data_IF_896130940250
#
_entry.id   IF_896130940250
#
_cell.length_a   1.000
_cell.length_b   1.000
_cell.length_c   1.000
_cell.angle_alpha   90.00
_cell.angle_beta   90.00
_cell.angle_gamma   90.00
#
_symmetry.space_group_name_H-M   'P 1'
#
loop_
_entity.id
_entity.type
_entity.pdbx_description
1 polymer ?
#
# COMPACT_ATOMS: atom_id res chain seq x y z
N UNK A 1 -13.33 0.41 -27.60
CA UNK A 1 -13.62 0.73 -26.64
C UNK A 1 -14.32 -0.50 -25.48
N UNK A 2 -13.17 -1.16 -25.61
CA UNK A 2 -13.57 -2.40 -24.52
C UNK A 2 -14.58 -2.11 -23.47
N UNK A 3 -16.00 -2.13 -23.06
CA UNK A 3 -17.00 -2.46 -22.10
C UNK A 3 -16.15 -3.76 -21.52
N UNK A 4 -15.15 -3.24 -20.17
CA UNK A 4 -14.91 -4.67 -19.28
C UNK A 4 -16.06 -4.34 -17.99
N UNK A 5 -17.11 -4.19 -17.76
CA UNK A 5 -17.61 -4.24 -16.90
C UNK A 5 -19.05 -5.60 -16.18
N UNK A 6 -17.85 -6.95 -16.31
CA UNK A 6 -18.55 -7.60 -16.11
C UNK A 6 -17.28 -8.62 -15.51
N UNK A 7 -17.13 -8.86 -14.14
CA UNK A 7 -16.28 -9.44 -12.73
C UNK A 7 -14.98 -8.88 -12.45
N UNK A 8 -14.62 -7.54 -12.94
CA UNK A 8 -14.07 -7.12 -11.79
C UNK A 8 -14.12 -7.04 -10.38
N UNK A 9 -13.05 -7.58 -9.20
CA UNK A 9 -13.00 -7.29 -8.06
C UNK A 9 -13.06 -6.50 -7.78
N UNK A 10 -13.98 -5.75 -6.51
CA UNK A 10 -13.67 -4.27 -5.95
C UNK A 10 -12.99 -4.32 -5.45
N UNK A 11 -12.36 -2.88 -5.46
CA UNK A 11 -10.82 -2.30 -4.94
C UNK A 11 -10.99 -3.23 -3.57
N UNK A 12 -11.80 -2.44 -2.64
CA UNK A 12 -11.38 -3.25 -1.13
C UNK A 12 -11.89 -4.88 -1.19
N UNK A 13 -12.20 -5.46 -2.18
CA UNK A 13 -11.44 -6.92 -2.30
C UNK A 13 -10.09 -7.55 -2.95
N UNK A 14 -9.52 -6.23 -3.67
CA UNK A 14 -8.14 -6.45 -4.18
C UNK A 14 -7.19 -5.88 -2.75
N UNK A 15 -7.77 -5.39 -2.03
CA UNK A 15 -6.90 -4.36 -1.24
C UNK A 15 -6.72 -5.82 0.00
N UNK A 16 -7.75 -6.89 0.29
CA UNK A 16 -7.94 -7.18 1.10
C UNK A 16 -6.38 -8.14 1.94
N UNK A 17 -6.25 -9.33 0.37
CA UNK A 17 -4.66 -9.92 0.46
C UNK A 17 -3.47 -9.29 0.91
N UNK A 18 -3.53 -8.13 0.37
CA UNK A 18 -2.10 -7.07 1.18
C UNK A 18 -2.42 -6.81 2.21
N UNK A 19 -3.76 -6.18 3.00
CA UNK A 19 -3.61 -6.00 4.59
C UNK A 19 -3.47 -7.12 5.24
N UNK A 20 -3.80 -8.55 4.85
CA UNK A 20 -3.88 -9.84 5.91
C UNK A 20 -2.38 -9.93 6.06
N UNK A 21 -1.81 -10.04 4.60
CA UNK A 21 -0.17 -9.58 4.29
C UNK A 21 0.76 -8.64 5.07
N UNK A 22 0.16 -7.80 5.51
CA UNK A 22 0.91 -6.43 6.27
C UNK A 22 0.40 -6.39 7.88
N UNK A 23 -0.60 -7.18 7.95
CA UNK A 23 -0.72 -7.96 9.24
C UNK A 23 -0.10 -8.85 10.04
N UNK A 24 0.36 -10.08 9.06
CA UNK A 24 1.37 -11.32 9.06
C UNK A 24 2.38 -10.83 9.44
N UNK A 25 2.92 -9.98 8.98
CA UNK A 25 4.32 -9.36 8.43
C UNK A 25 4.64 -8.04 9.81
N UNK A 26 3.29 -7.96 10.24
CA UNK A 26 3.86 -6.64 11.34
C UNK A 26 4.90 -6.38 11.92
N UNK A 27 5.74 -7.69 12.71
CA UNK A 27 6.71 -7.31 13.41
C UNK A 27 8.12 -6.76 12.70
N UNK A 28 7.67 -7.56 11.41
CA UNK A 28 9.05 -7.27 10.21
C UNK A 28 8.84 -5.58 10.04
N UNK A 29 8.10 -5.16 9.78
CA UNK A 29 7.93 -3.92 9.28
C UNK A 29 7.35 -2.56 10.29
N UNK A 30 7.90 -3.10 11.44
CA UNK A 30 8.08 -2.38 12.38
C UNK A 30 6.44 -1.62 12.98
N UNK A 31 5.04 -2.44 12.86
CA UNK A 31 3.81 -1.81 12.65
C UNK A 31 3.12 -2.28 13.76
N UNK A 32 2.10 -1.66 14.26
CA UNK A 32 1.12 -2.70 15.38
C UNK A 32 0.39 -2.49 14.94
N UNK A 33 -0.55 -3.73 15.58
CA UNK A 33 -1.80 -3.86 14.82
C UNK A 33 -2.85 -4.27 16.36
N UNK A 34 -3.81 -3.49 16.40
CA UNK A 34 -4.77 -3.43 17.26
C UNK A 34 -6.05 -3.91 16.82
N UNK A 35 -7.55 -3.63 17.76
CA UNK A 35 -8.60 -4.05 17.37
C UNK A 35 -9.30 -2.73 18.61
N UNK A 36 -10.09 -2.08 17.95
CA UNK A 36 -10.85 -0.84 18.46
C UNK A 36 -12.15 -1.83 19.15
N UNK A 37 -12.58 -0.80 20.48
CA UNK A 37 -14.02 -1.39 20.83
C UNK A 37 -15.07 -1.91 20.14
N UNK A 38 -15.44 -1.79 19.21
CA UNK A 38 -16.01 -2.06 17.86
C UNK A 38 -15.67 -3.42 16.74
N UNK A 39 -14.38 -3.59 16.88
CA UNK A 39 -13.71 -4.69 16.57
C UNK A 39 -13.52 -4.65 15.51
N UNK A 40 -13.07 -3.21 15.03
CA UNK A 40 -12.30 -2.84 13.51
C UNK A 40 -11.04 -3.28 14.21
N UNK A 41 -9.91 -3.39 12.99
CA UNK A 41 -8.23 -3.71 12.89
C UNK A 41 -7.70 -2.48 12.84
N UNK A 42 -7.45 -1.55 13.45
CA UNK A 42 -6.64 -0.38 13.42
C UNK A 42 -5.26 -1.16 13.58
N UNK A 43 -4.33 -0.58 12.19
CA UNK A 43 -3.21 -0.94 12.06
C UNK A 43 -2.13 0.53 11.71
N UNK A 44 -1.71 0.97 13.13
CA UNK A 44 -0.65 2.36 13.06
C UNK A 44 1.02 1.43 12.66
N UNK A 45 1.03 2.40 11.40
CA UNK A 45 2.54 2.39 11.06
C UNK A 45 3.35 3.76 11.08
N UNK A 46 2.90 4.32 12.13
CA UNK A 46 3.93 5.46 12.11
C UNK A 46 3.75 6.50 13.61
N UNK A 47 2.50 6.74 14.29
CA UNK A 47 2.20 7.39 15.08
C UNK A 47 2.73 7.01 16.49
N UNK A 48 2.61 5.57 16.60
CA UNK A 48 3.32 5.03 18.09
C UNK A 48 4.16 3.66 17.60
N UNK A 49 3.85 3.38 16.36
CA UNK A 49 4.92 2.50 15.72
C UNK A 49 6.22 3.02 15.22
N UNK A 50 7.33 3.04 15.29
CA UNK A 50 8.43 3.21 14.41
C UNK A 50 7.89 3.13 12.50
N UNK A 51 6.87 2.28 12.38
CA UNK A 51 7.14 1.67 11.31
C UNK A 51 8.13 1.43 9.84
N UNK A 52 7.95 1.32 8.89
CA UNK A 52 9.50 0.95 7.95
C UNK A 52 8.92 1.37 6.78
N UNK A 53 9.70 1.54 5.44
CA UNK A 53 10.08 2.29 4.40
C UNK A 53 9.68 0.80 3.28
N UNK A 54 9.91 -0.38 4.40
CA UNK A 54 8.67 -1.47 3.14
C UNK A 54 6.95 -1.49 3.56
N UNK A 55 6.78 -1.06 4.91
CA UNK A 55 5.55 -0.56 5.12
C UNK A 55 4.98 -0.14 4.31
N UNK A 56 5.67 1.16 4.44
CA UNK A 56 5.01 2.35 3.36
C UNK A 56 4.98 1.94 1.88
N UNK A 57 5.93 1.22 1.22
CA UNK A 57 5.69 0.87 -0.40
C UNK A 57 4.38 -0.33 0.27
N UNK A 58 4.15 -0.86 1.09
CA UNK A 58 3.11 -1.96 1.03
C UNK A 58 1.85 -0.86 1.28
N UNK A 59 1.74 -0.50 1.88
CA UNK A 59 0.44 0.84 2.68
C UNK A 59 0.36 2.05 0.94
N UNK A 60 1.06 1.89 0.29
CA UNK A 60 0.76 2.44 -0.81
C UNK A 60 0.20 1.56 -2.10
N UNK A 61 0.62 0.67 -2.40
CA UNK A 61 0.10 -0.66 -2.56
C UNK A 61 -1.35 -0.81 -2.32
N UNK A 62 -1.16 -0.79 -1.43
CA UNK A 62 -2.88 -1.04 -0.66
C UNK A 62 -3.72 0.31 -0.96
N UNK A 63 -2.81 0.63 -0.68
CA UNK A 63 -4.18 2.53 -1.64
C UNK A 63 -4.43 2.52 -2.76
N UNK A 64 -3.55 1.72 -3.75
CA UNK A 64 -4.09 1.39 -5.39
C UNK A 64 -4.46 0.29 -5.42
N UNK A 65 -5.13 -0.63 -4.31
CA UNK A 65 -5.81 -1.59 -4.26
C UNK A 65 -5.37 -2.65 -5.30
N UNK A 66 -4.30 -2.75 -5.26
CA UNK A 66 -3.04 -3.77 -5.84
C UNK A 66 -3.44 -3.85 -7.49
N UNK A 67 -2.96 -2.79 -7.49
CA UNK A 67 -3.20 -2.21 -9.06
C UNK A 67 -2.05 -1.10 -9.72
N UNK A 68 -0.89 -0.72 -8.42
CA UNK A 68 0.03 -0.80 -9.26
C UNK A 68 1.08 -0.76 -8.20
N UNK A 69 2.47 -0.55 -8.43
CA UNK A 69 3.54 -0.94 -7.93
C UNK A 69 3.96 0.04 -7.00
N UNK A 70 4.35 0.30 -6.06
CA UNK A 70 5.36 1.25 -5.43
C UNK A 70 7.19 0.65 -4.40
N UNK A 71 7.59 1.11 -5.79
CA UNK A 71 9.45 0.62 -5.15
C UNK A 71 10.43 2.48 -4.57
N UNK A 72 11.47 1.62 -3.63
CA UNK A 72 11.80 2.72 -3.45
C UNK A 72 13.42 2.74 -4.38
N UNK A 73 13.79 3.58 -5.38
CA UNK A 73 15.41 4.18 -6.00
C UNK A 73 16.07 5.03 -5.93
N UNK A 74 17.55 4.70 -5.52
CA UNK A 74 18.13 5.98 -5.53
C UNK A 74 18.10 6.82 -6.19
N UNK A 75 18.38 8.02 -5.89
CA UNK A 75 18.24 9.60 -6.93
C UNK A 75 19.25 9.12 -7.85
N UNK A 76 19.28 9.35 -8.62
CA UNK A 76 20.15 10.08 -9.80
C UNK A 76 20.51 11.20 -9.62
N UNK A 77 22.04 11.41 -10.19
CA UNK A 77 22.45 12.13 -10.54
C UNK A 77 23.09 13.36 -9.66
N UNK A 78 22.51 13.23 -8.69
CA UNK A 78 22.35 15.05 -7.46
C UNK A 78 23.75 14.31 -6.44
N UNK A 79 24.38 14.95 -5.65
CA UNK A 79 25.21 14.88 -4.93
C UNK A 79 24.44 14.77 -3.44
N UNK A 80 22.97 14.91 -3.70
CA UNK A 80 21.80 14.64 -2.37
C UNK A 80 21.31 13.61 -2.53
N UNK A 81 21.97 12.54 -1.52
CA UNK A 81 21.60 10.94 -1.48
C UNK A 81 19.84 10.91 -0.92
N UNK A 82 19.03 11.28 -2.05
CA UNK A 82 17.53 10.85 -1.99
C UNK A 82 17.47 9.99 -2.28
N UNK A 83 15.87 9.41 -1.71
CA UNK A 83 15.43 7.86 -1.74
C UNK A 83 13.96 8.67 -2.95
N UNK A 84 13.88 8.45 -3.68
CA UNK A 84 12.39 8.38 -4.48
C UNK A 84 11.64 7.34 -4.98
N UNK A 85 10.61 7.59 -4.36
CA UNK A 85 9.25 6.74 -4.15
C UNK A 85 8.66 6.81 -6.09
N UNK A 86 9.41 5.48 -6.30
CA UNK A 86 8.33 5.05 -7.65
C UNK A 86 7.79 4.46 -7.91
N UNK A 87 6.21 4.57 -8.88
CA UNK A 87 5.35 4.27 -8.55
C UNK A 87 4.69 3.81 -9.89
N UNK A 88 4.25 2.63 -10.61
CA UNK A 88 3.94 2.24 -11.90
C UNK A 88 2.30 1.78 -11.61
N UNK A 89 1.47 1.99 -13.22
CA UNK A 89 0.25 1.23 -12.76
C UNK A 89 -0.50 1.57 -14.47
N UNK A 90 -0.83 0.42 -14.81
CA UNK A 90 -1.47 0.36 -15.51
C UNK A 90 -2.98 0.73 -15.58
N UNK A 91 -3.35 1.09 -14.48
CA UNK A 91 -4.96 1.56 -14.15
C UNK A 91 -5.03 2.41 -13.34
N UNK A 92 -5.03 3.87 -13.68
CA UNK A 92 -4.46 4.69 -13.61
C UNK A 92 -5.84 5.58 -12.66
N UNK A 93 -6.61 5.73 -13.05
CA UNK A 93 -7.87 6.10 -13.06
C UNK A 93 -8.56 5.24 -11.57
N UNK A 94 -8.05 3.87 -11.97
CA UNK A 94 -8.63 3.15 -10.60
C UNK A 94 -7.93 3.21 -9.52
N UNK A 95 -6.37 3.48 -9.63
CA UNK A 95 -5.53 3.08 -8.47
C UNK A 95 -5.30 4.03 -7.90
N UNK A 96 -5.61 5.51 -8.52
CA UNK A 96 -5.11 6.87 -8.26
C UNK A 96 -6.18 7.66 -7.54
N UNK A 97 -7.16 7.24 -8.50
CA UNK A 97 -8.85 7.89 -7.81
C UNK A 97 -9.98 7.46 -7.30
N UNK A 98 -10.14 6.15 -7.19
CA UNK A 98 -11.28 5.07 -7.59
C UNK A 98 -10.61 4.20 -5.94
N UNK A 99 -9.41 4.21 -5.37
CA UNK A 99 -8.87 4.00 -4.14
C UNK A 99 -8.00 4.76 -3.03
#
# INVERSE_FOLDING_TARGET
MRNRRDNWPGVNQLSAPLVDQLVTDASDLEILVSRSANGSRIIDAGLKSLGSVKAGCRIAEICMADLGHATIIPSDGTDMNFRIVHVETEHPVLSCLGS
#
